data_IF_617428029803
#
_entry.id   IF_617428029803
#
_cell.length_a   1.000
_cell.length_b   1.000
_cell.length_c   1.000
_cell.angle_alpha   90.00
_cell.angle_beta   90.00
_cell.angle_gamma   90.00
#
_symmetry.space_group_name_H-M   'P 1'
#
loop_
_entity.id
_entity.type
_entity.pdbx_description
1 polymer ?
#
# COMPACT_ATOMS: atom_id res chain seq x y z
N UNK A 1 -34.50 -34.43 -3.54
CA UNK A 1 -34.21 -32.33 -3.39
C UNK A 1 -33.44 -32.53 -2.14
N UNK A 2 -32.71 -33.58 -1.55
CA UNK A 2 -31.91 -33.25 -0.34
C UNK A 2 -30.25 -33.10 -0.87
N UNK A 3 -30.57 -34.32 -1.64
CA UNK A 3 -29.05 -34.72 -2.82
C UNK A 3 -28.57 -33.46 -3.25
N UNK A 4 -29.58 -32.65 -3.49
CA UNK A 4 -28.73 -31.35 -4.68
C UNK A 4 -28.41 -30.31 -3.89
N UNK A 5 -28.88 -30.10 -2.70
CA UNK A 5 -28.16 -29.13 -1.52
C UNK A 5 -26.65 -29.44 -1.23
N UNK A 6 -26.69 -31.08 -0.75
CA UNK A 6 -25.66 -31.40 -0.30
C UNK A 6 -24.49 -31.39 -1.75
N UNK A 7 -24.58 -31.59 -2.64
CA UNK A 7 -23.65 -31.52 -3.91
C UNK A 7 -23.51 -29.95 -4.09
N UNK A 8 -24.49 -29.06 -3.94
CA UNK A 8 -24.06 -27.80 -4.57
C UNK A 8 -22.79 -27.17 -3.18
N UNK A 9 -23.29 -27.61 -1.66
CA UNK A 9 -22.58 -27.51 -0.83
C UNK A 9 -21.20 -27.80 -0.83
N UNK A 10 -20.88 -29.01 -1.57
CA UNK A 10 -19.77 -29.85 -1.58
C UNK A 10 -18.73 -29.18 -2.64
N UNK A 11 -19.76 -29.09 -3.93
CA UNK A 11 -19.16 -28.24 -4.96
C UNK A 11 -18.31 -26.65 -4.73
N UNK A 12 -19.47 -25.89 -3.59
CA UNK A 12 -19.10 -24.72 -3.53
C UNK A 12 -17.49 -25.28 -2.51
N UNK A 13 -17.60 -26.19 -1.66
CA UNK A 13 -16.29 -26.03 -0.46
C UNK A 13 -15.34 -26.64 -1.54
N UNK A 14 -15.31 -27.60 -2.36
CA UNK A 14 -14.17 -27.65 -3.33
C UNK A 14 -13.81 -26.50 -3.90
N UNK A 15 -14.63 -25.43 -4.79
CA UNK A 15 -14.42 -24.42 -5.27
C UNK A 15 -13.66 -23.48 -4.16
N UNK A 16 -13.87 -23.16 -2.71
CA UNK A 16 -13.22 -22.79 -1.65
C UNK A 16 -12.10 -23.40 -1.63
N UNK A 17 -11.57 -24.64 -1.06
CA UNK A 17 -9.97 -24.86 -0.87
C UNK A 17 -9.03 -25.34 -2.24
N UNK A 18 -10.06 -25.03 -3.36
CA UNK A 18 -9.10 -24.34 -4.51
C UNK A 18 -8.53 -22.91 -4.60
N UNK A 19 -9.86 -21.74 -4.18
CA UNK A 19 -9.30 -20.71 -3.91
C UNK A 19 -8.38 -20.48 -2.72
N UNK A 20 -8.40 -21.26 -1.61
CA UNK A 20 -7.28 -20.92 -0.37
C UNK A 20 -6.08 -21.38 -1.11
N UNK A 21 -5.89 -22.56 -2.02
CA UNK A 21 -4.69 -23.04 -2.44
C UNK A 21 -4.12 -21.71 -3.43
N UNK A 22 -4.87 -20.99 -4.04
CA UNK A 22 -4.28 -19.96 -5.05
C UNK A 22 -3.97 -18.92 -4.45
N UNK A 23 -4.71 -18.69 -3.00
CA UNK A 23 -4.45 -16.96 -2.42
C UNK A 23 -2.96 -17.75 -1.42
N UNK A 24 -2.56 -19.13 -0.67
CA UNK A 24 -1.40 -19.03 -0.50
C UNK A 24 -0.61 -19.12 -1.36
N UNK A 25 -0.64 -19.18 -2.83
CA UNK A 25 0.37 -19.33 -3.83
C UNK A 25 0.37 -17.79 -4.29
N UNK A 26 -0.58 -17.09 -4.09
CA UNK A 26 -0.53 -15.96 -4.51
C UNK A 26 0.33 -14.85 -3.30
N UNK A 27 0.17 -15.70 -2.17
CA UNK A 27 0.63 -14.77 -1.17
C UNK A 27 2.12 -15.28 -1.29
N UNK A 28 2.64 -16.28 -1.16
CA UNK A 28 3.90 -17.02 -1.20
C UNK A 28 4.91 -16.24 -2.38
N UNK A 29 4.12 -16.15 -3.73
CA UNK A 29 4.51 -15.46 -4.90
C UNK A 29 4.77 -13.87 -4.85
N UNK A 30 3.48 -13.05 -3.67
CA UNK A 30 4.20 -11.81 -3.47
C UNK A 30 4.91 -11.70 -2.33
N UNK A 31 5.27 -13.04 -1.67
CA UNK A 31 6.56 -12.47 -0.49
C UNK A 31 8.20 -12.82 -1.42
N UNK A 32 7.88 -13.40 -2.12
CA UNK A 32 9.33 -14.14 -3.41
C UNK A 32 9.76 -13.01 -4.32
N UNK A 33 8.48 -11.99 -4.62
CA UNK A 33 8.81 -11.21 -5.71
C UNK A 33 9.50 -10.16 -5.55
N UNK A 34 10.62 -9.53 -5.81
CA UNK A 34 11.37 -7.91 -5.73
C UNK A 34 10.48 -7.22 -6.11
N UNK A 35 10.36 -6.28 -4.81
CA UNK A 35 9.47 -4.86 -5.46
C UNK A 35 9.02 -4.58 -6.29
N UNK A 36 9.75 -4.59 -7.72
CA UNK A 36 9.42 -3.69 -9.28
C UNK A 36 8.15 -4.73 -10.08
N UNK A 37 7.92 -5.77 -9.17
CA UNK A 37 7.16 -6.91 -10.34
C UNK A 37 5.82 -6.76 -9.02
N UNK A 38 5.65 -6.36 -8.29
CA UNK A 38 4.58 -6.57 -6.57
C UNK A 38 3.24 -6.20 -7.34
N UNK A 39 2.99 -5.66 -8.26
CA UNK A 39 1.52 -5.40 -9.17
C UNK A 39 0.79 -6.48 -9.20
N UNK A 40 1.44 -6.93 -10.30
CA UNK A 40 0.79 -8.25 -9.88
C UNK A 40 0.34 -9.61 -8.91
N UNK A 41 0.75 -9.84 -8.18
CA UNK A 41 0.08 -10.53 -7.03
C UNK A 41 -0.65 -9.93 -6.26
N UNK A 42 -0.33 -7.94 -5.60
CA UNK A 42 -1.75 -8.15 -5.34
C UNK A 42 -2.82 -7.57 -6.31
N UNK A 43 -2.49 -7.70 -7.28
CA UNK A 43 -4.28 -7.38 -8.37
C UNK A 43 -4.94 -8.82 -8.38
N UNK A 44 -3.62 -9.92 -8.31
CA UNK A 44 -4.63 -11.29 -7.72
C UNK A 44 -5.26 -11.39 -6.46
N UNK A 45 -4.61 -11.00 -5.22
CA UNK A 45 -5.21 -11.00 -3.73
C UNK A 45 -6.79 -10.21 -3.93
N UNK A 46 -6.60 -9.17 -4.04
CA UNK A 46 -7.65 -7.84 -4.43
C UNK A 46 -8.91 -9.03 -5.16
N UNK A 47 -8.72 -9.50 -6.23
CA UNK A 47 -9.31 -10.38 -7.34
C UNK A 47 -10.02 -11.60 -6.43
N UNK A 48 -9.41 -12.19 -5.96
CA UNK A 48 -9.80 -13.48 -4.89
C UNK A 48 -10.65 -12.56 -3.90
N UNK A 49 -10.23 -12.09 -3.14
CA UNK A 49 -10.95 -11.33 -2.28
C UNK A 49 -12.85 -11.31 -2.59
N UNK A 50 -12.72 -9.99 -3.89
CA UNK A 50 -13.81 -9.63 -4.36
C UNK A 50 -14.56 -10.73 -4.44
N UNK A 51 -14.08 -12.13 -5.27
CA UNK A 51 -14.83 -13.37 -5.69
C UNK A 51 -15.44 -14.14 -4.35
N UNK A 52 -14.30 -13.99 -3.60
CA UNK A 52 -15.35 -14.14 -2.10
C UNK A 52 -16.03 -13.55 -1.53
N UNK A 53 -16.00 -12.23 -1.52
CA UNK A 53 -16.97 -11.40 -1.03
C UNK A 53 -18.44 -11.59 -1.60
N UNK A 54 -18.36 -12.38 -3.09
CA UNK A 54 -19.41 -12.17 -4.34
C UNK A 54 -20.12 -13.66 -3.37
N UNK A 55 -19.19 -14.95 -3.49
CA UNK A 55 -19.61 -15.88 -3.16
C UNK A 55 -20.15 -16.23 -1.78
N UNK A 56 -20.05 -15.19 -0.79
CA UNK A 56 -20.33 -15.22 0.45
C UNK A 56 -21.94 -14.62 0.18
N UNK A 57 -22.28 -12.93 0.06
CA UNK A 57 -22.91 -12.78 -0.45
C UNK A 57 -24.42 -13.86 -1.08
N UNK A 58 -24.12 -14.73 -2.25
CA UNK A 58 -24.75 -15.39 -2.60
C UNK A 58 -25.31 -16.49 -1.77
N UNK A 59 -24.16 -17.11 -0.84
CA UNK A 59 -24.34 -18.08 -0.13
C UNK A 59 -25.14 -17.75 1.26
N UNK A 60 -25.42 -16.29 1.35
CA UNK A 60 -26.04 -15.90 2.67
C UNK A 60 -27.64 -15.32 2.15
N UNK A 61 -27.82 -15.23 0.88
CA UNK A 61 -28.78 -15.25 0.28
C UNK A 61 -29.52 -16.52 0.10
N UNK A 62 -29.23 -17.85 -0.39
CA UNK A 62 -29.68 -18.85 -0.34
C UNK A 62 -29.70 -19.45 1.02
N UNK A 63 -29.14 -19.06 2.12
CA UNK A 63 -29.57 -19.39 3.37
C UNK A 63 -30.47 -18.76 3.77
N UNK A 64 -30.74 -17.29 3.21
CA UNK A 64 -32.52 -16.77 3.51
C UNK A 64 -33.13 -17.28 3.41
N UNK A 65 -33.12 -17.64 1.90
CA UNK A 65 -34.32 -18.56 1.19
C UNK A 65 -34.72 -19.67 1.71
N UNK A 66 -33.24 -20.68 2.42
CA UNK A 66 -33.97 -21.94 3.29
C UNK A 66 -34.56 -21.37 4.52
N UNK A 67 -34.09 -21.05 5.01
CA UNK A 67 -34.74 -20.10 6.41
C UNK A 67 -36.04 -19.86 6.19
N UNK A 68 -36.50 -19.03 4.97
CA UNK A 68 -37.89 -17.96 5.15
C UNK A 68 -38.62 -19.14 4.42
N UNK A 69 -38.33 -20.86 4.53
CA UNK A 69 -39.03 -21.77 3.88
C UNK A 69 -40.65 -22.18 4.08
N UNK A 70 -41.01 -21.59 5.53
CA UNK A 70 -42.43 -21.01 5.49
C UNK A 70 -43.22 -20.04 5.39
N UNK A 71 -43.02 -18.88 4.52
CA UNK A 71 -43.31 -18.04 3.86
C UNK A 71 -43.64 -17.87 2.35
N UNK A 72 -42.25 -19.04 1.88
CA UNK A 72 -42.41 -19.42 0.77
C UNK A 72 -43.39 -20.90 0.41
N UNK A 73 -43.94 -20.99 -1.30
CA UNK A 73 -44.81 -21.90 -1.38
C UNK A 73 -43.68 -23.07 -1.55
N UNK A 74 -43.38 -24.06 -0.67
CA UNK A 74 -42.19 -24.73 -0.97
C UNK A 74 -42.92 -25.89 -1.02
N UNK A 75 -42.80 -26.79 -1.88
CA UNK A 75 -43.43 -28.48 -2.08
C UNK A 75 -43.25 -28.92 -0.85
N UNK A 76 -44.35 -28.80 0.18
CA UNK A 76 -44.28 -29.95 1.16
C UNK A 76 -44.74 -31.46 1.23
N UNK A 77 -44.53 -32.48 1.54
CA UNK A 77 -45.19 -33.93 1.29
C UNK A 77 -46.64 -33.85 2.03
N UNK A 78 -47.26 -34.74 1.43
CA UNK A 78 -48.75 -33.99 1.69
C UNK A 78 -49.02 -35.14 2.23
N UNK A 79 -49.66 -35.08 3.80
CA UNK A 79 -50.19 -36.10 4.79
C UNK A 79 -49.08 -37.27 5.22
N UNK A 80 -47.75 -37.90 5.21
CA UNK A 80 -47.08 -38.38 5.44
C UNK A 80 -46.42 -37.49 6.90
N UNK A 81 -46.21 -37.84 7.99
CA UNK A 81 -45.52 -37.29 9.44
C UNK A 81 -44.47 -37.56 9.26
N UNK A 82 -44.10 -38.99 8.77
CA UNK A 82 -42.88 -39.24 9.16
C UNK A 82 -41.65 -38.66 7.76
N UNK A 83 -42.34 -38.26 6.58
CA UNK A 83 -41.89 -37.53 5.55
C UNK A 83 -41.91 -36.04 5.56
N UNK A 84 -42.72 -35.76 6.42
CA UNK A 84 -42.64 -34.18 6.91
C UNK A 84 -41.34 -34.16 7.86
N UNK A 85 -41.20 -35.47 8.97
CA UNK A 85 -40.24 -35.08 9.66
C UNK A 85 -38.65 -35.01 9.17
N UNK A 86 -38.60 -35.86 7.88
CA UNK A 86 -37.51 -36.03 6.98
C UNK A 86 -37.24 -35.05 6.14
N UNK A 87 -38.35 -34.25 5.70
CA UNK A 87 -37.74 -33.24 5.05
C UNK A 87 -37.60 -31.91 5.80
N UNK A 88 -37.97 -31.89 7.33
CA UNK A 88 -37.27 -30.66 8.19
C UNK A 88 -36.13 -31.51 8.24
N UNK A 89 -35.26 -32.16 9.02
CA UNK A 89 -34.42 -32.94 9.32
C UNK A 89 -33.02 -32.17 8.46
N UNK A 90 -33.59 -32.52 6.97
CA UNK A 90 -32.55 -32.26 5.49
C UNK A 90 -32.96 -30.65 5.56
N UNK A 91 -33.67 -29.62 5.97
CA UNK A 91 -33.15 -28.52 5.55
C UNK A 91 -32.24 -27.88 6.77
N UNK A 92 -32.77 -28.28 8.42
CA UNK A 92 -31.64 -27.68 9.05
C UNK A 92 -30.50 -28.29 8.83
N UNK A 93 -29.98 -29.77 8.10
CA UNK A 93 -28.98 -29.79 7.82
C UNK A 93 -28.22 -28.82 6.89
N UNK A 94 -28.71 -29.10 5.95
CA UNK A 94 -28.56 -27.80 5.00
C UNK A 94 -28.49 -26.46 5.13
N UNK A 95 -28.81 -26.29 6.33
CA UNK A 95 -28.65 -24.60 6.86
C UNK A 95 -27.65 -24.25 7.73
N UNK A 96 -27.30 -26.01 8.16
CA UNK A 96 -25.62 -25.66 9.08
C UNK A 96 -24.62 -25.80 8.21
N UNK A 97 -24.71 -26.21 7.21
CA UNK A 97 -23.58 -26.76 6.18
C UNK A 97 -23.23 -25.42 5.44
N UNK A 98 -24.58 -24.57 5.29
CA UNK A 98 -24.35 -23.19 4.31
C UNK A 98 -23.78 -21.80 5.52
N UNK A 99 -24.26 -22.22 6.65
CA UNK A 99 -23.51 -21.68 7.69
C UNK A 99 -22.12 -21.82 7.97
N UNK A 100 -21.78 -23.22 8.16
CA UNK A 100 -20.09 -23.28 8.13
C UNK A 100 -19.76 -22.93 7.07
N UNK A 101 -20.17 -22.67 5.88
CA UNK A 101 -19.48 -22.27 4.40
C UNK A 101 -19.58 -20.80 4.71
N UNK A 102 -19.88 -19.97 5.03
CA UNK A 102 -20.46 -18.44 5.51
C UNK A 102 -18.67 -18.27 5.95
N UNK A 103 -18.47 -18.87 7.15
CA UNK A 103 -17.80 -19.00 8.41
C UNK A 103 -15.97 -19.37 7.39
N UNK A 104 -16.18 -20.11 6.56
CA UNK A 104 -14.94 -20.78 6.60
C UNK A 104 -15.02 -19.25 5.00
N UNK A 105 -15.66 -18.25 4.25
CA UNK A 105 -15.83 -17.48 3.08
C UNK A 105 -14.83 -16.56 3.96
N UNK A 106 -16.12 -16.40 5.64
CA UNK A 106 -15.08 -14.71 6.02
C UNK A 106 -13.82 -14.79 6.69
N UNK A 107 -13.64 -16.04 7.15
CA UNK A 107 -12.00 -16.35 7.40
C UNK A 107 -11.32 -16.10 6.34
N UNK A 108 -11.32 -16.64 5.06
CA UNK A 108 -10.34 -16.32 4.04
C UNK A 108 -10.39 -14.57 3.55
N UNK A 109 -11.87 -14.09 3.70
CA UNK A 109 -11.28 -12.97 3.61
C UNK A 109 -10.03 -12.21 4.84
N UNK A 110 -10.54 -12.44 6.07
CA UNK A 110 -9.62 -11.93 6.74
C UNK A 110 -8.18 -12.47 6.46
N UNK A 111 -7.79 -13.53 5.99
CA UNK A 111 -6.65 -13.86 5.83
C UNK A 111 -6.26 -12.91 4.51
N UNK A 112 -6.58 -12.55 3.25
CA UNK A 112 -6.30 -12.00 2.17
C UNK A 112 -6.48 -10.01 2.87
N UNK A 113 -7.18 -9.50 3.33
CA UNK A 113 -6.90 -8.33 3.82
C UNK A 113 -5.56 -8.07 4.77
N UNK A 114 -5.31 -9.12 5.62
CA UNK A 114 -4.20 -8.75 6.78
C UNK A 114 -2.76 -9.20 5.85
N UNK A 115 -2.84 -9.68 4.45
CA UNK A 115 -1.80 -9.95 3.60
C UNK A 115 -2.01 -8.73 2.99
N UNK A 116 -2.60 -8.37 1.95
CA UNK A 116 -2.84 -6.69 1.31
C UNK A 116 -2.49 -5.75 2.26
N UNK A 117 -2.67 -5.69 3.24
CA UNK A 117 -2.18 -4.94 4.30
C UNK A 117 -0.46 -4.56 4.32
N UNK A 118 0.05 -5.79 4.80
CA UNK A 118 1.05 -6.28 4.97
C UNK A 118 1.74 -5.90 3.68
N UNK A 119 1.80 -6.45 2.64
CA UNK A 119 1.91 -5.37 1.01
C UNK A 119 1.88 -4.40 0.48
N UNK A 120 0.95 -3.46 1.06
CA UNK A 120 0.73 -2.22 0.87
C UNK A 120 1.24 -1.20 1.80
N UNK A 121 1.52 -1.48 3.14
CA UNK A 121 2.77 -1.15 4.08
C UNK A 121 4.09 -0.85 4.04
N UNK A 122 4.14 -2.10 3.35
CA UNK A 122 5.71 -2.69 2.35
C UNK A 122 5.96 -1.73 1.29
N UNK A 123 5.45 -1.69 0.34
CA UNK A 123 5.20 -0.69 -0.97
C UNK A 123 5.28 0.99 -0.46
N UNK A 124 4.79 1.17 0.15
CA UNK A 124 4.55 2.24 0.79
C UNK A 124 5.92 3.00 1.38
N UNK A 125 6.47 2.26 2.34
CA UNK A 125 7.88 2.52 3.12
C UNK A 125 8.99 2.38 1.91
N UNK A 126 8.58 1.44 1.13
CA UNK A 126 9.74 1.53 0.29
C UNK A 126 9.89 2.66 -0.72
N UNK A 127 8.57 3.00 -1.33
CA UNK A 127 8.40 4.39 -2.35
C UNK A 127 8.64 5.42 -1.38
N UNK A 128 8.26 5.51 0.16
CA UNK A 128 9.12 6.41 0.85
C UNK A 128 10.59 6.57 1.31
N UNK A 129 11.64 5.62 0.98
CA UNK A 129 12.67 5.34 1.36
C UNK A 129 13.24 5.77 -0.37
N UNK A 130 12.95 5.97 -1.21
CA UNK A 130 13.50 5.65 -2.72
C UNK A 130 13.10 7.57 -2.79
N UNK A 131 11.84 8.41 -2.45
CA UNK A 131 11.52 9.34 -2.24
C UNK A 131 12.49 10.20 -1.63
N UNK A 132 12.84 10.00 -0.30
CA UNK A 132 14.19 10.30 -0.01
C UNK A 132 15.60 10.20 -0.59
N UNK A 133 15.65 9.45 -1.03
CA UNK A 133 16.95 8.84 -1.93
C UNK A 133 16.97 9.87 -2.82
N UNK A 134 16.08 9.92 -3.90
CA UNK A 134 15.74 11.00 -4.74
C UNK A 134 15.89 12.53 -4.25
N UNK A 135 15.44 12.66 -2.85
CA UNK A 135 15.71 14.14 -2.41
C UNK A 135 17.10 14.53 -1.97
N UNK A 136 18.04 13.48 -1.92
CA UNK A 136 19.47 13.09 -1.52
C UNK A 136 20.58 13.89 -2.72
N UNK A 137 19.72 13.03 -3.99
CA UNK A 137 20.37 13.71 -5.16
C UNK A 137 20.78 15.21 -5.60
N UNK A 138 19.03 15.49 -5.26
CA UNK A 138 18.78 16.97 -5.31
C UNK A 138 19.53 17.68 -4.67
N UNK A 139 19.25 17.29 -3.45
CA UNK A 139 20.32 17.94 -2.28
C UNK A 139 21.84 18.33 -2.64
N UNK A 140 22.68 17.47 -3.44
CA UNK A 140 23.49 17.52 -3.81
C UNK A 140 24.19 18.41 -5.15
N UNK A 141 23.25 18.71 -6.31
CA UNK A 141 22.65 19.81 -7.09
C UNK A 141 22.78 20.91 -6.17
N UNK A 142 22.13 21.78 -4.90
CA UNK A 142 21.75 22.67 -5.15
C UNK A 142 22.84 23.46 -4.22
N UNK A 143 23.96 22.08 -3.41
CA UNK A 143 25.03 21.99 -2.89
C UNK A 143 26.09 22.85 -3.83
N UNK A 144 26.17 22.01 -4.82
CA UNK A 144 27.09 22.83 -5.72
C UNK A 144 26.96 23.99 -6.25
N UNK A 145 25.78 24.41 -6.66
CA UNK A 145 25.38 25.44 -7.23
C UNK A 145 25.00 26.87 -6.37
N UNK A 146 25.55 26.40 -5.25
CA UNK A 146 25.46 27.46 -3.85
C UNK A 146 26.89 27.74 -3.68
N UNK A 147 27.81 27.14 -4.29
CA UNK A 147 29.24 27.22 -4.02
C UNK A 147 29.53 27.87 -5.42
N UNK A 148 28.83 27.31 -6.80
CA UNK A 148 29.52 27.98 -7.81
C UNK A 148 28.99 29.50 -8.28
N UNK A 149 27.71 29.63 -7.84
CA UNK A 149 27.08 31.38 -7.70
C UNK A 149 27.68 32.20 -7.32
N UNK A 150 28.43 32.08 -6.02
CA UNK A 150 29.02 32.90 -5.66
C UNK A 150 30.16 33.35 -6.10
N UNK A 151 31.16 31.38 -6.52
CA UNK A 151 32.26 32.07 -6.71
C UNK A 151 32.16 32.77 -8.55
N UNK A 152 31.21 32.38 -9.25
CA UNK A 152 30.79 33.06 -10.66
C UNK A 152 30.96 34.06 -10.52
N UNK A 153 30.21 35.12 -9.58
CA UNK A 153 30.22 36.43 -9.80
C UNK A 153 30.77 37.07 -9.08
N UNK A 154 32.37 36.29 -8.25
CA UNK A 154 33.77 37.06 -8.15
C UNK A 154 34.36 36.92 -9.33
N UNK A 155 34.49 35.61 -10.15
CA UNK A 155 35.20 35.13 -11.10
C UNK A 155 34.35 36.50 -12.31
N UNK A 156 33.30 36.70 -12.66
CA UNK A 156 32.89 37.72 -13.33
C UNK A 156 32.97 38.96 -13.19
N UNK A 157 33.40 39.93 -11.97
CA UNK A 157 33.13 41.13 -11.87
C UNK A 157 35.30 41.34 -11.69
N UNK A 158 36.02 40.58 -11.34
CA UNK A 158 37.03 40.12 -11.87
C UNK A 158 37.97 39.96 -12.38
N UNK A 159 36.88 39.20 -14.01
CA UNK A 159 37.30 38.83 -15.19
C UNK A 159 36.78 39.57 -15.87
N UNK A 160 36.03 40.66 -16.09
CA UNK A 160 35.46 42.05 -16.76
C UNK A 160 37.23 42.76 -16.59
N UNK A 161 37.44 43.32 -18.01
CA UNK A 161 38.30 44.24 -17.31
C UNK A 161 37.95 45.63 -17.78
N UNK A 162 37.76 46.07 -16.17
CA UNK A 162 37.27 47.31 -15.50
C UNK A 162 38.22 48.13 -15.81
N UNK A 163 38.36 49.13 -16.80
CA UNK A 163 39.39 50.22 -17.02
C UNK A 163 39.88 50.90 -15.69
N UNK A 164 38.90 51.14 -14.45
CA UNK A 164 39.36 51.56 -13.62
C UNK A 164 40.17 50.85 -12.69
N UNK A 165 40.27 49.77 -12.80
CA UNK A 165 41.26 48.37 -12.14
C UNK A 165 42.63 48.52 -12.93
N UNK A 166 42.92 49.15 -13.94
CA UNK A 166 44.39 48.87 -14.72
C UNK A 166 45.07 50.68 -14.29
N UNK A 167 44.33 51.65 -13.80
CA UNK A 167 44.92 52.49 -13.08
C UNK A 167 45.38 52.37 -11.94
N UNK A 168 44.60 51.61 -10.84
CA UNK A 168 44.99 51.46 -9.58
C UNK A 168 45.70 49.98 -9.39
N UNK A 169 47.13 50.02 -9.31
CA UNK A 169 47.89 48.71 -8.94
C UNK A 169 47.30 47.30 -8.20
N UNK A 170 45.91 47.38 -8.36
CA UNK A 170 45.26 46.29 -7.44
C UNK A 170 46.13 45.24 -7.91
N UNK A 171 46.55 44.66 -5.91
CA UNK A 171 47.21 43.40 -6.21
C UNK A 171 46.09 42.17 -6.63
N UNK A 172 46.23 41.17 -7.38
CA UNK A 172 45.97 39.59 -7.28
C UNK A 172 45.65 39.38 -6.27
N UNK A 173 45.77 39.53 -5.21
CA UNK A 173 45.76 39.60 -3.42
C UNK A 173 44.51 39.95 -2.89
N UNK A 174 43.98 40.83 -3.58
CA UNK A 174 42.38 41.69 -3.56
C UNK A 174 41.10 40.53 -3.91
N UNK A 175 41.43 40.17 -5.12
CA UNK A 175 40.28 39.36 -5.71
C UNK A 175 40.42 37.87 -4.07
N UNK A 176 41.62 37.42 -3.86
CA UNK A 176 41.64 36.25 -2.56
C UNK A 176 40.57 36.64 -1.23
N UNK A 177 41.14 37.99 -1.28
CA UNK A 177 40.55 38.55 0.09
C UNK A 177 39.05 39.01 0.08
N UNK A 178 38.42 39.25 -1.28
CA UNK A 178 37.25 39.76 -1.52
C UNK A 178 36.12 37.76 -1.55
N UNK A 179 36.96 37.08 -2.26
CA UNK A 179 36.53 35.90 -2.72
C UNK A 179 36.07 34.83 -0.84
N UNK A 180 37.56 34.42 -0.44
CA UNK A 180 37.25 33.64 1.02
C UNK A 180 36.26 34.11 1.66
N UNK A 181 35.82 35.20 1.77
CA UNK A 181 34.32 35.85 2.85
C UNK A 181 33.46 35.81 1.96
N UNK A 182 32.89 35.90 1.19
CA UNK A 182 32.04 35.84 0.41
C UNK A 182 31.69 34.01 0.25
N UNK A 183 32.18 33.99 -0.01
CA UNK A 183 32.83 31.87 -0.07
C UNK A 183 31.80 31.05 1.33
N UNK A 184 32.75 31.94 2.41
CA UNK A 184 32.98 31.56 3.78
C UNK A 184 30.95 32.16 4.51
N UNK A 185 30.24 33.09 3.87
CA UNK A 185 29.33 33.95 4.14
C UNK A 185 28.31 32.78 3.94
N UNK A 186 28.30 31.72 2.36
CA UNK A 186 27.24 31.19 1.54
C UNK A 186 27.72 29.95 2.81
N UNK A 187 28.24 29.21 2.84
CA UNK A 187 28.85 28.43 3.47
C UNK A 187 28.26 28.37 4.78
N UNK A 188 28.31 29.29 5.71
CA UNK A 188 27.77 29.23 6.73
C UNK A 188 26.17 29.80 6.65
N UNK A 189 25.53 30.59 5.64
CA UNK A 189 24.08 30.62 5.24
C UNK A 189 23.82 29.39 5.20
N UNK A 190 24.21 28.28 4.46
CA UNK A 190 23.36 27.64 3.71
C UNK A 190 23.74 26.02 4.96
N UNK A 191 24.96 25.97 5.96
CA UNK A 191 25.10 25.21 7.44
C UNK A 191 23.75 25.59 8.32
N UNK A 192 23.25 27.25 8.28
CA UNK A 192 22.50 28.17 9.46
C UNK A 192 21.22 27.19 8.84
N UNK A 193 21.17 27.26 7.58
CA UNK A 193 19.48 26.97 6.96
C UNK A 193 19.51 25.40 7.47
N UNK A 194 20.22 24.51 6.88
CA UNK A 194 20.36 23.13 7.26
C UNK A 194 19.80 23.16 8.56
N UNK A 195 20.89 23.60 9.73
CA UNK A 195 20.50 23.26 10.89
C UNK A 195 18.83 24.13 11.70
N UNK A 196 18.52 24.63 11.10
CA UNK A 196 17.56 25.36 11.17
C UNK A 196 16.17 24.38 10.61
N UNK A 197 16.44 23.69 9.31
CA UNK A 197 15.18 22.97 8.70
C UNK A 197 15.20 21.82 9.17
N UNK A 198 16.77 21.15 9.88
CA UNK A 198 16.50 19.86 10.89
C UNK A 198 15.38 20.68 12.20
N UNK A 199 15.91 21.41 12.96
CA UNK A 199 15.06 21.84 13.64
C UNK A 199 13.76 21.82 14.11
N UNK A 200 13.50 22.40 12.50
CA UNK A 200 11.73 22.40 12.67
C UNK A 200 11.33 21.04 11.88
N UNK A 201 11.74 20.72 11.10
CA UNK A 201 11.48 18.61 11.20
C UNK A 201 11.32 18.11 12.69
N UNK A 202 12.56 18.61 13.27
CA UNK A 202 12.60 17.68 14.53
C UNK A 202 11.20 17.83 15.43
N UNK A 203 10.61 19.45 15.62
CA UNK A 203 9.45 19.80 16.07
C UNK A 203 8.28 19.27 15.91
N UNK A 204 8.39 19.14 14.50
CA UNK A 204 6.93 18.64 13.54
C UNK A 204 6.73 17.43 14.03
N UNK A 205 8.09 16.72 13.87
CA UNK A 205 7.42 15.11 14.32
C UNK A 205 6.87 15.05 15.69
N UNK A 206 7.55 16.53 16.26
CA UNK A 206 6.90 16.04 18.14
C UNK A 206 5.75 16.31 18.41
N UNK A 207 5.33 17.37 17.47
CA UNK A 207 3.85 18.30 17.48
C UNK A 207 2.70 16.88 17.03
N UNK A 208 3.09 15.65 15.78
CA UNK A 208 2.41 14.97 15.79
C UNK A 208 2.29 13.73 16.19
N UNK A 209 3.00 13.41 16.97
CA UNK A 209 3.52 12.10 17.96
C UNK A 209 2.54 12.43 19.46
N UNK A 210 1.69 13.86 19.92
CA UNK A 210 0.93 14.14 20.38
C UNK A 210 -0.47 13.98 20.39
#
# INVERSE_FOLDING_TARGET
MSELFVFVAASELTLLKFIAIKIDKAVKDASEVDQETAITPQADLVFYRRLLERRSREAKSTLSHICNRHTLIWPTATSDSAAQSKSSLAALRSEKDFRYLIEVIEGLCGICDRELSVLVNAAGIAEAKRGIEQGKTLFGFTWLASIFVPLSFTTSLFGMNVREFEKAELPIWVWVVVTIPVFLFSVVFLFWGRIRLKDLRDRLIRLVVI
#
